data_IF_839409814340
#
_entry.id   IF_839409814340
#
_cell.length_a   1.000
_cell.length_b   1.000
_cell.length_c   1.000
_cell.angle_alpha   90.00
_cell.angle_beta   90.00
_cell.angle_gamma   90.00
#
_symmetry.space_group_name_H-M   'P 1'
#
loop_
_entity.id
_entity.type
_entity.pdbx_description
1 polymer ?
#
# COMPACT_ATOMS: atom_id res chain seq x y z
N UNK A 1 -13.86 5.60 17.02
CA UNK A 1 -12.42 5.67 16.53
C UNK A 1 -12.50 4.94 15.45
N UNK A 2 -13.31 3.71 14.73
CA UNK A 2 -13.09 3.14 13.17
C UNK A 2 -13.74 4.25 12.17
N UNK A 3 -14.81 4.95 12.40
CA UNK A 3 -15.35 5.83 11.15
C UNK A 3 -14.62 6.45 10.53
N UNK A 4 -13.42 7.14 11.09
CA UNK A 4 -12.06 8.18 10.65
C UNK A 4 -11.27 7.75 9.99
N UNK A 5 -11.06 6.02 10.16
CA UNK A 5 -9.95 5.51 9.16
C UNK A 5 -11.11 4.76 8.37
N UNK A 6 -12.07 4.54 8.26
CA UNK A 6 -13.09 3.76 7.14
C UNK A 6 -12.96 4.68 5.86
N UNK A 7 -14.46 5.86 6.64
CA UNK A 7 -13.89 7.35 5.77
C UNK A 7 -13.06 7.69 5.18
N UNK A 8 -11.16 7.38 5.38
CA UNK A 8 -10.55 7.79 4.83
C UNK A 8 -10.16 6.80 3.51
N UNK A 9 -10.89 5.58 3.45
CA UNK A 9 -10.49 4.75 2.89
C UNK A 9 -9.31 3.67 3.03
N UNK A 10 -9.16 3.66 4.36
CA UNK A 10 -8.20 2.53 4.89
C UNK A 10 -8.92 1.34 4.56
N UNK A 11 -8.17 -0.20 4.96
CA UNK A 11 -8.29 -1.31 4.13
C UNK A 11 -8.06 -2.24 5.99
N UNK A 12 -9.12 -2.33 6.23
CA UNK A 12 -8.96 -2.97 7.57
C UNK A 12 -8.41 -4.21 7.30
N UNK A 13 -6.98 -4.80 8.21
CA UNK A 13 -7.07 -5.83 7.88
C UNK A 13 -6.26 -7.22 9.20
N UNK A 14 -6.97 -8.40 9.21
CA UNK A 14 -6.66 -8.66 10.76
C UNK A 14 -5.11 -9.46 10.53
N UNK A 15 -4.19 -8.84 11.69
CA UNK A 15 -2.66 -9.34 11.26
C UNK A 15 -2.26 -10.38 12.29
N UNK A 16 -3.35 -11.05 12.85
CA UNK A 16 -3.32 -12.16 13.69
C UNK A 16 -4.08 -13.19 13.07
N UNK A 17 -4.88 -12.97 12.53
CA UNK A 17 -5.13 -14.09 11.79
C UNK A 17 -3.81 -14.79 11.01
N UNK A 18 -3.45 -16.31 11.36
CA UNK A 18 -2.93 -16.64 9.84
C UNK A 18 -3.02 -16.83 8.22
N UNK A 19 -4.91 -16.49 8.52
CA UNK A 19 -5.23 -16.69 6.75
C UNK A 19 -4.92 -15.62 6.15
N UNK A 20 -4.14 -15.84 5.22
CA UNK A 20 -3.11 -14.92 4.23
C UNK A 20 -4.47 -14.45 3.60
N UNK A 21 -5.38 -15.39 3.24
CA UNK A 21 -6.49 -15.15 1.92
C UNK A 21 -7.46 -13.64 2.61
N UNK A 22 -7.64 -14.04 4.09
CA UNK A 22 -8.58 -13.36 4.68
C UNK A 22 -7.87 -11.95 4.87
N UNK A 23 -6.13 -12.06 5.04
CA UNK A 23 -5.45 -10.94 5.17
C UNK A 23 -5.71 -9.88 3.40
N UNK A 24 -5.65 -10.25 2.72
CA UNK A 24 -5.71 -9.76 1.42
C UNK A 24 -6.87 -9.47 1.09
N UNK A 25 -8.34 -9.89 1.54
CA UNK A 25 -9.61 -9.93 0.90
C UNK A 25 -9.74 -8.62 0.05
N UNK A 26 -9.77 -7.35 1.46
CA UNK A 26 -9.99 -5.94 1.29
C UNK A 26 -9.08 -5.42 -0.02
N UNK A 27 -7.84 -5.85 -0.15
CA UNK A 27 -6.83 -4.95 -0.87
C UNK A 27 -7.34 -5.90 -2.59
N UNK A 28 -7.75 -7.47 -2.54
CA UNK A 28 -8.52 -7.97 -3.36
C UNK A 28 -9.96 -7.13 -4.21
N UNK A 29 -10.46 -6.85 -3.46
CA UNK A 29 -11.71 -5.95 -3.62
C UNK A 29 -11.41 -4.90 -4.15
N UNK A 30 -10.94 -3.81 -3.75
CA UNK A 30 -9.63 -2.30 -3.91
C UNK A 30 -9.56 -2.71 -5.58
N UNK A 31 -8.46 -3.57 -5.51
CA UNK A 31 -7.89 -3.86 -7.08
C UNK A 31 -8.92 -4.05 -7.69
N UNK A 32 -10.18 -5.24 -8.02
CA UNK A 32 -10.92 -5.54 -8.31
C UNK A 32 -12.16 -4.63 -9.59
N UNK A 33 -12.14 -3.19 -8.49
CA UNK A 33 -13.12 -2.29 -9.07
C UNK A 33 -12.27 -1.11 -9.42
N UNK A 34 -10.61 -1.42 -10.10
CA UNK A 34 -10.07 -0.68 -10.59
C UNK A 34 -8.70 0.48 -9.65
N UNK A 35 -9.04 0.31 -8.49
CA UNK A 35 -8.39 1.22 -7.01
C UNK A 35 -7.05 0.99 -7.18
N UNK A 36 -6.06 1.64 -6.61
CA UNK A 36 -4.71 1.58 -6.64
C UNK A 36 -4.91 0.95 -4.73
N UNK A 37 -3.92 0.46 -4.46
CA UNK A 37 -3.73 0.24 -3.07
C UNK A 37 -2.41 0.72 -2.49
N UNK A 38 -2.14 1.54 -1.00
CA UNK A 38 -0.73 1.81 -1.10
C UNK A 38 -0.51 1.16 0.13
N UNK A 39 0.78 0.75 0.36
CA UNK A 39 1.12 0.30 1.35
C UNK A 39 2.90 0.73 1.77
N UNK A 40 3.12 0.34 3.22
CA UNK A 40 4.22 0.48 3.95
C UNK A 40 5.14 -0.58 3.62
N UNK A 41 6.34 -0.78 2.97
CA UNK A 41 6.47 -2.40 2.79
C UNK A 41 7.02 -2.95 4.49
N UNK A 42 7.56 -1.93 4.75
CA UNK A 42 8.42 -1.87 5.81
C UNK A 42 7.31 -2.87 7.29
N UNK A 43 6.10 -2.57 6.98
CA UNK A 43 5.19 -3.20 8.05
C UNK A 43 5.28 -2.55 9.37
N UNK A 44 6.19 -1.82 10.09
CA UNK A 44 5.93 -0.41 11.02
C UNK A 44 6.77 0.33 11.00
N UNK A 45 6.62 1.66 11.60
CA UNK A 45 7.40 2.85 11.24
C UNK A 45 8.62 2.78 11.73
N UNK A 46 9.81 3.20 11.24
CA UNK A 46 11.25 3.61 11.22
C UNK A 46 11.51 4.57 11.08
N UNK A 47 12.50 5.04 12.36
CA UNK A 47 13.43 6.52 12.41
C UNK A 47 14.53 6.77 11.72
N UNK A 48 15.09 5.28 10.95
CA UNK A 48 16.14 5.73 9.89
C UNK A 48 15.70 6.35 9.01
N UNK A 49 17.00 7.07 8.40
CA UNK A 49 16.66 7.81 7.10
C UNK A 49 16.86 6.80 5.81
N UNK A 50 17.07 5.30 6.42
CA UNK A 50 17.32 4.50 5.43
C UNK A 50 16.23 3.57 4.82
N UNK A 51 15.88 3.26 3.90
CA UNK A 51 15.19 2.28 3.31
C UNK A 51 15.30 0.87 4.64
N UNK A 52 14.42 0.84 5.00
CA UNK A 52 14.56 -0.89 6.18
C UNK A 52 14.00 -1.90 5.33
N UNK A 53 14.67 -3.01 6.20
CA UNK A 53 13.80 -4.30 5.54
C UNK A 53 12.70 -3.82 4.94
N UNK A 54 12.73 -4.65 3.89
CA UNK A 54 10.79 -4.68 2.98
C UNK A 54 10.25 -6.13 3.21
N UNK A 55 9.10 -6.28 3.43
CA UNK A 55 8.72 -7.53 3.48
C UNK A 55 7.88 -7.98 1.93
N UNK A 56 7.90 -8.96 1.91
CA UNK A 56 7.00 -9.55 0.54
C UNK A 56 6.05 -9.76 0.52
N UNK A 57 5.30 -8.97 1.34
CA UNK A 57 3.63 -9.04 1.43
C UNK A 57 3.13 -8.19 0.41
N UNK A 58 3.90 -6.90 -0.28
CA UNK A 58 3.28 -6.34 -1.57
C UNK A 58 3.34 -7.56 -3.08
N UNK A 59 4.30 -8.08 -3.01
CA UNK A 59 4.66 -9.34 -4.00
C UNK A 59 3.56 -10.58 -3.73
N UNK A 60 3.32 -10.94 -2.43
CA UNK A 60 2.29 -11.93 -2.47
C UNK A 60 0.84 -11.24 -2.45
N UNK A 61 0.72 -10.30 -2.33
CA UNK A 61 -0.74 -9.43 -2.73
C UNK A 61 -0.97 -9.47 -3.99
N UNK A 62 0.05 -8.71 -4.85
CA UNK A 62 0.35 -8.62 -6.45
C UNK A 62 0.14 -10.27 -7.06
N UNK A 63 0.83 -11.47 -6.23
CA UNK A 63 0.94 -12.88 -7.32
C UNK A 63 -0.73 -13.36 -6.65
N UNK A 64 -0.89 -13.12 -5.90
CA UNK A 64 -2.73 -13.84 -5.35
C UNK A 64 -3.54 -12.85 -5.92
N UNK A 65 -3.74 -11.65 -6.16
CA UNK A 65 -4.61 -11.06 -6.88
C UNK A 65 -4.78 -11.58 -8.48
N UNK A 66 -3.76 -11.40 -9.00
CA UNK A 66 -3.30 -12.30 -10.57
C UNK A 66 -3.85 -13.37 -10.72
N UNK A 67 -3.28 -14.23 -9.62
CA UNK A 67 -4.40 -15.89 -9.91
C UNK A 67 -6.18 -15.62 -9.51
N UNK A 68 -6.52 -14.92 -8.55
CA UNK A 68 -7.49 -14.62 -7.77
C UNK A 68 -8.88 -14.28 -9.27
N UNK A 69 -7.70 -13.35 -10.22
CA UNK A 69 -8.67 -12.51 -10.61
C UNK A 69 -8.71 -12.97 -12.30
N UNK A 70 -7.31 -14.39 -12.79
CA UNK A 70 -7.73 -15.25 -13.64
C UNK A 70 -8.66 -16.31 -13.53
N UNK A 71 -8.91 -16.63 -12.16
CA UNK A 71 -10.09 -17.88 -11.63
C UNK A 71 -11.43 -17.35 -11.40
N UNK A 72 -11.71 -15.55 -11.41
CA UNK A 72 -12.86 -15.15 -11.68
C UNK A 72 -13.25 -14.35 -13.11
N UNK A 73 -12.41 -14.70 -13.89
CA UNK A 73 -13.15 -14.13 -15.31
C UNK A 73 -12.90 -12.76 -15.79
N UNK A 74 -11.44 -11.92 -14.94
CA UNK A 74 -11.23 -10.63 -14.64
C UNK A 74 -10.04 -10.30 -15.85
N UNK A 75 -10.21 -10.02 -16.97
CA UNK A 75 -9.23 -10.07 -18.00
C UNK A 75 -8.95 -8.27 -17.90
N UNK A 76 -8.55 -8.24 -16.58
CA UNK A 76 -8.07 -6.19 -16.49
C UNK A 76 -6.69 -6.23 -16.79
N UNK A 77 -5.96 -4.88 -16.31
CA UNK A 77 -4.67 -4.80 -16.54
C UNK A 77 -4.28 -5.72 -15.80
N UNK A 78 -2.44 -6.29 -16.07
CA UNK A 78 -1.83 -6.85 -14.90
C UNK A 78 -1.52 -5.88 -13.76
N UNK A 79 -1.86 -6.42 -12.44
CA UNK A 79 -1.50 -5.45 -11.71
C UNK A 79 0.02 -4.87 -11.23
N UNK A 80 0.34 -3.76 -11.42
CA UNK A 80 1.66 -3.25 -11.06
C UNK A 80 2.64 -2.82 -9.69
N UNK A 81 3.16 -3.01 -9.60
CA UNK A 81 4.01 -2.67 -8.25
C UNK A 81 4.76 -1.09 -8.39
N UNK A 82 4.21 -0.40 -7.97
CA UNK A 82 5.02 1.09 -8.44
C UNK A 82 5.36 1.65 -7.15
N UNK A 83 6.99 1.94 -7.08
CA UNK A 83 7.68 1.80 -6.10
C UNK A 83 7.36 3.83 -5.98
N UNK A 84 7.31 4.43 -4.65
CA UNK A 84 7.20 5.60 -4.05
C UNK A 84 7.28 5.95 -3.03
N UNK A 85 8.43 6.65 -2.72
CA UNK A 85 8.74 7.37 -1.79
C UNK A 85 8.25 8.64 -1.24
N UNK A 86 8.33 8.93 0.38
CA UNK A 86 7.39 10.17 1.14
C UNK A 86 8.91 10.10 2.02
N UNK A 87 9.02 11.79 1.34
CA UNK A 87 10.36 12.53 1.85
C UNK A 87 10.09 13.54 2.84
N UNK A 88 10.13 14.04 3.80
CA UNK A 88 9.92 14.93 4.81
C UNK A 88 11.12 15.84 5.10
N UNK A 89 10.95 16.97 4.67
CA UNK A 89 11.70 18.26 4.85
C UNK A 89 12.34 18.43 6.18
N UNK A 90 11.94 18.00 7.41
CA UNK A 90 12.25 18.27 8.00
C UNK A 90 11.03 17.25 9.53
N UNK A 91 11.62 16.14 9.63
CA UNK A 91 10.85 15.35 11.01
C UNK A 91 10.62 15.80 12.28
N UNK A 92 11.38 16.64 12.31
CA UNK A 92 11.01 17.63 13.95
C UNK A 92 9.82 18.37 13.66
N UNK A 93 9.28 19.27 12.71
CA UNK A 93 8.63 20.36 12.71
C UNK A 93 7.48 19.69 12.08
N UNK A 94 6.07 19.60 12.81
CA UNK A 94 4.53 19.05 12.35
C UNK A 94 4.31 20.38 11.09
N UNK A 95 3.67 19.59 10.63
CA UNK A 95 3.60 20.89 8.79
C UNK A 95 4.65 20.80 7.84
N UNK A 96 5.99 20.11 8.29
CA UNK A 96 6.92 20.50 7.27
C UNK A 96 6.27 19.94 5.95
N UNK A 97 6.98 20.01 4.80
CA UNK A 97 6.85 20.39 3.52
C UNK A 97 7.21 18.71 3.00
N UNK A 98 6.71 18.12 2.53
CA UNK A 98 7.10 16.55 2.34
C UNK A 98 7.01 16.53 0.46
N UNK A 99 8.08 15.67 0.75
CA UNK A 99 8.19 15.25 -0.86
C UNK A 99 7.78 14.12 -1.37
N UNK A 100 7.08 13.89 -2.34
CA UNK A 100 6.54 12.64 -3.12
C UNK A 100 7.06 12.00 -4.36
N UNK A 101 8.27 11.16 -4.11
CA UNK A 101 8.89 10.55 -5.42
C UNK A 101 8.53 9.21 -5.81
N UNK A 102 8.36 9.47 -6.92
CA UNK A 102 7.64 7.74 -7.97
C UNK A 102 8.76 8.35 -9.14
N UNK A 103 8.65 6.59 -9.74
CA UNK A 103 9.59 7.28 -10.85
C UNK A 103 9.22 7.45 -12.35
N UNK A 104 7.80 8.34 -12.10
CA UNK A 104 7.46 8.98 -13.79
C UNK A 104 7.38 10.31 -13.42
N UNK A 105 7.37 11.10 -11.54
CA UNK A 105 6.97 12.19 -11.18
C UNK A 105 7.30 12.23 -10.13
N UNK A 106 8.20 13.57 -10.04
CA UNK A 106 8.65 13.86 -8.58
C UNK A 106 7.44 15.50 -8.03
N UNK A 107 5.91 15.04 -7.42
CA UNK A 107 5.05 16.29 -6.79
C UNK A 107 5.44 16.40 -5.20
N UNK A 108 5.81 17.53 -5.28
CA UNK A 108 5.71 18.55 -3.86
C UNK A 108 4.75 19.00 -3.55
N UNK A 109 4.19 18.79 -2.10
CA UNK A 109 2.93 19.21 -1.81
C UNK A 109 3.39 19.91 -1.03
N UNK A 110 2.29 20.92 -0.78
CA UNK A 110 2.46 22.04 0.19
C UNK A 110 1.32 22.04 1.29
#
# INVERSE_FOLDING_TARGET
MSYILTSAGNIPVDRKSKDRQKLFLGTFEALSRGLAVALFPEGTSYTEPRIMQVKDGAAWAALEYTKWSEENGRLGDPVKIVPAAIVYTNKSKYRSDVGVIHPYRIVRYQ
#
